data_IF_301651267679
#
_entry.id   IF_301651267679
#
_cell.length_a   1.000
_cell.length_b   1.000
_cell.length_c   1.000
_cell.angle_alpha   90.00
_cell.angle_beta   90.00
_cell.angle_gamma   90.00
#
_symmetry.space_group_name_H-M   'P 1'
#
loop_
_entity.id
_entity.type
_entity.pdbx_description
1 polymer ?
#
# COMPACT_ATOMS: atom_id res chain seq x y z
N UNK A 1 3.89 9.87 1.63
CA UNK A 1 3.33 8.56 1.74
C UNK A 1 4.08 7.61 2.70
N UNK A 2 5.67 7.48 2.70
CA UNK A 2 6.24 6.87 3.90
C UNK A 2 5.80 7.17 5.18
N UNK A 3 5.48 8.61 5.75
CA UNK A 3 5.14 8.31 6.64
C UNK A 3 3.82 7.68 7.07
N UNK A 4 3.26 7.67 6.56
CA UNK A 4 1.60 6.99 6.22
C UNK A 4 2.11 5.71 6.31
N UNK A 5 2.97 4.93 5.56
CA UNK A 5 3.11 3.81 5.13
C UNK A 5 3.41 3.45 6.68
N UNK A 6 4.84 4.00 7.79
CA UNK A 6 4.87 3.65 8.82
C UNK A 6 3.59 3.26 9.61
N UNK A 7 2.62 5.08 9.69
CA UNK A 7 1.47 4.74 10.65
C UNK A 7 0.42 3.77 10.36
N UNK A 8 0.49 3.35 8.99
CA UNK A 8 -0.28 1.79 8.83
C UNK A 8 0.33 0.70 9.20
N UNK A 9 1.47 0.48 9.24
CA UNK A 9 1.71 -1.01 9.92
C UNK A 9 2.21 -0.57 11.50
N UNK A 10 2.42 0.85 12.11
CA UNK A 10 2.02 0.80 13.44
C UNK A 10 0.40 0.64 13.75
N UNK A 11 -0.40 0.96 13.18
CA UNK A 11 -1.76 0.52 13.47
C UNK A 11 -2.35 -0.80 13.10
N UNK A 12 -1.99 -1.31 12.19
CA UNK A 12 -2.47 -2.79 11.57
C UNK A 12 -1.73 -4.05 11.92
N UNK A 13 -0.22 -3.67 12.41
CA UNK A 13 0.51 -4.78 12.98
C UNK A 13 1.12 -4.69 14.02
N UNK A 14 1.31 -3.78 14.85
CA UNK A 14 1.69 -2.71 15.61
C UNK A 14 3.28 -3.20 16.05
N UNK A 15 3.88 -2.55 14.36
CA UNK A 15 5.32 -2.71 14.13
C UNK A 15 5.71 -0.88 14.46
N UNK A 16 6.89 -0.71 14.86
CA UNK A 16 7.19 0.69 15.08
C UNK A 16 8.39 0.75 14.35
N UNK A 17 8.42 1.03 13.59
CA UNK A 17 9.62 1.69 12.37
C UNK A 17 10.64 2.30 12.03
N UNK A 18 11.47 2.95 11.81
CA UNK A 18 12.03 4.04 11.22
C UNK A 18 11.94 4.16 9.52
N UNK A 19 12.21 5.22 9.21
CA UNK A 19 12.07 5.61 7.79
C UNK A 19 13.25 4.83 7.05
N UNK A 20 14.55 4.64 7.87
CA UNK A 20 15.95 3.98 6.77
C UNK A 20 15.51 2.45 7.11
N UNK A 21 14.16 2.12 7.55
CA UNK A 21 14.14 0.57 7.32
C UNK A 21 13.45 0.12 6.30
N UNK A 22 13.15 0.92 5.74
CA UNK A 22 12.02 0.45 4.21
C UNK A 22 12.65 1.10 2.89
N UNK A 23 12.53 -0.23 2.22
CA UNK A 23 12.18 -0.43 0.63
C UNK A 23 11.15 0.57 -0.28
N UNK A 24 11.70 0.91 -0.98
CA UNK A 24 10.57 1.81 -1.67
C UNK A 24 10.45 1.47 -2.89
N UNK A 25 9.31 1.33 -3.68
CA UNK A 25 9.34 0.67 -5.88
C UNK A 25 8.53 1.78 -5.81
N UNK A 26 8.38 1.88 -7.01
CA UNK A 26 6.87 2.65 -7.84
C UNK A 26 6.86 2.42 -9.57
N UNK A 27 5.48 1.94 -9.39
CA UNK A 27 5.53 1.41 -11.03
C UNK A 27 4.22 1.97 -11.80
N UNK A 28 3.78 2.23 -12.81
CA UNK A 28 2.71 2.81 -13.58
C UNK A 28 2.33 1.52 -14.42
N UNK A 29 1.20 0.85 -14.23
CA UNK A 29 0.66 -0.31 -14.59
C UNK A 29 -0.96 0.08 -14.92
N UNK A 30 -1.60 -0.78 -15.83
CA UNK A 30 -2.56 -0.74 -16.16
C UNK A 30 -3.50 -1.30 -14.88
N UNK A 31 -4.82 -1.18 -14.79
CA UNK A 31 -5.35 -1.91 -13.84
C UNK A 31 -6.32 -3.03 -13.70
N UNK A 32 -6.16 -3.70 -15.24
CA UNK A 32 -6.01 -4.79 -15.32
C UNK A 32 -4.75 -6.38 -14.69
N UNK A 33 -3.92 -5.19 -14.76
CA UNK A 33 -2.79 -6.16 -14.26
C UNK A 33 -2.72 -6.35 -12.46
N UNK A 34 -3.23 -5.24 -11.98
CA UNK A 34 -3.98 -5.48 -10.58
C UNK A 34 -4.57 -6.57 -10.19
N UNK A 35 -3.77 -7.32 -9.12
CA UNK A 35 -4.17 -8.58 -8.83
C UNK A 35 -5.11 -8.42 -7.97
N UNK A 36 -6.90 -8.87 -8.41
CA UNK A 36 -7.49 -8.62 -7.63
C UNK A 36 -8.03 -8.75 -6.28
N UNK A 37 -7.31 -9.44 -5.84
CA UNK A 37 -6.90 -10.35 -4.49
C UNK A 37 -6.16 -9.18 -3.23
N UNK A 38 -5.72 -8.00 -3.79
CA UNK A 38 -4.55 -7.11 -3.08
C UNK A 38 -5.46 -5.61 -3.33
N UNK A 39 -6.93 -5.67 -3.43
CA UNK A 39 -7.51 -4.41 -3.45
C UNK A 39 -9.17 -4.77 -2.96
N UNK A 40 -9.44 -3.13 -2.10
CA UNK A 40 -10.41 -3.41 -1.49
C UNK A 40 -12.09 -3.62 -2.06
N UNK A 41 -12.78 -3.73 -2.12
CA UNK A 41 -13.95 -4.46 -2.43
C UNK A 41 -14.62 -2.78 -3.20
N UNK A 42 -15.61 -2.91 -4.51
CA UNK A 42 -15.97 -1.89 -4.93
C UNK A 42 -15.18 -1.16 -5.09
N UNK A 43 -14.24 -0.69 -5.09
CA UNK A 43 -12.75 -0.04 -5.68
C UNK A 43 -13.13 0.25 -7.03
N UNK A 44 -13.20 1.82 -7.70
CA UNK A 44 -13.38 2.04 -8.95
C UNK A 44 -11.59 2.85 -9.11
N UNK A 45 -10.84 2.45 -10.19
CA UNK A 45 -9.50 2.64 -10.46
C UNK A 45 -9.67 3.13 -12.01
N UNK A 46 -9.26 4.47 -12.52
CA UNK A 46 -9.05 4.39 -13.92
C UNK A 46 -7.73 3.61 -14.59
N UNK A 47 -8.17 3.29 -15.72
CA UNK A 47 -7.17 2.31 -16.79
C UNK A 47 -5.89 2.49 -16.19
N UNK A 48 -5.08 3.96 -16.13
CA UNK A 48 -3.61 3.85 -15.91
C UNK A 48 -3.36 3.88 -14.30
N UNK A 49 -2.90 3.96 -13.58
CA UNK A 49 -2.26 4.20 -12.38
C UNK A 49 -0.80 3.97 -11.86
N UNK A 50 -0.65 4.48 -10.54
CA UNK A 50 0.62 4.48 -10.30
C UNK A 50 0.62 3.89 -9.16
N UNK A 51 1.16 2.56 -8.90
CA UNK A 51 1.58 1.86 -7.36
C UNK A 51 2.96 2.26 -6.89
N UNK A 52 2.64 2.75 -5.47
CA UNK A 52 4.11 2.73 -4.54
C UNK A 52 3.85 1.89 -3.73
N UNK A 53 4.51 0.90 -3.39
CA UNK A 53 5.34 0.04 -2.30
C UNK A 53 6.13 0.73 -1.73
N UNK A 54 5.79 0.66 -0.60
CA UNK A 54 6.81 0.47 0.66
C UNK A 54 6.99 -1.09 1.54
N UNK A 55 8.26 -1.41 1.69
CA UNK A 55 8.29 -2.77 2.03
C UNK A 55 8.83 -2.47 3.37
N UNK A 56 8.53 -3.78 3.90
CA UNK A 56 9.34 -3.37 5.51
C UNK A 56 9.60 -5.08 5.53
N UNK A 57 11.10 -5.32 5.59
CA UNK A 57 11.23 -7.35 6.34
C UNK A 57 11.36 -6.90 7.33
N UNK A 58 10.28 -7.71 8.42
CA UNK A 58 9.74 -7.89 10.02
C UNK A 58 11.21 -8.39 10.60
N UNK A 59 12.32 -8.05 11.15
CA UNK A 59 13.31 -9.03 11.83
C UNK A 59 12.97 -9.84 12.62
N UNK A 60 11.89 -9.62 13.90
CA UNK A 60 11.39 -10.31 14.71
C UNK A 60 10.65 -11.55 14.27
N UNK A 61 9.51 -11.65 12.89
CA UNK A 61 9.03 -12.83 12.44
C UNK A 61 9.17 -13.24 10.93
N UNK A 62 10.14 -12.72 10.57
CA UNK A 62 10.82 -12.65 9.27
C UNK A 62 9.48 -12.43 8.03
N UNK A 63 9.00 -11.67 8.26
CA UNK A 63 7.64 -11.73 7.03
C UNK A 63 7.93 -10.39 6.48
N UNK A 64 7.47 -10.29 5.31
CA UNK A 64 7.38 -9.21 4.74
C UNK A 64 6.20 -8.49 4.35
N UNK A 65 6.24 -7.24 4.91
CA UNK A 65 4.98 -6.18 4.83
C UNK A 65 5.49 -5.27 3.81
N UNK A 66 4.34 -5.33 3.06
CA UNK A 66 4.24 -4.00 2.34
C UNK A 66 3.14 -3.25 2.14
N UNK A 67 3.06 -1.71 2.46
CA UNK A 67 2.23 -0.77 2.30
C UNK A 67 2.29 -0.55 1.04
N UNK A 68 1.17 -0.49 0.42
CA UNK A 68 0.87 0.01 -0.93
C UNK A 68 0.15 1.19 -1.08
N UNK A 69 -0.11 2.28 -2.19
CA UNK A 69 -0.75 3.38 -2.32
C UNK A 69 -0.90 3.18 -3.80
N UNK A 70 -2.41 3.13 -4.50
CA UNK A 70 -2.67 3.36 -5.87
C UNK A 70 -3.17 4.82 -5.60
N UNK A 71 -2.54 5.59 -6.91
CA UNK A 71 -3.04 6.83 -7.01
C UNK A 71 -2.91 7.14 -8.26
N UNK A 72 -3.08 8.14 -8.64
CA UNK A 72 -3.09 9.28 -10.16
C UNK A 72 -1.81 9.34 -10.14
N UNK A 73 -1.36 9.26 -11.95
CA UNK A 73 -0.36 8.92 -12.37
C UNK A 73 0.32 10.55 -12.61
N UNK A 74 -1.00 11.57 -12.91
CA UNK A 74 -0.37 12.94 -13.14
C UNK A 74 -0.73 13.66 -11.81
N UNK A 75 -1.99 13.81 -10.81
CA UNK A 75 -2.41 14.24 -9.91
C UNK A 75 -1.63 14.10 -7.94
N UNK A 76 -1.48 12.57 -8.61
CA UNK A 76 -0.91 11.96 -7.30
C UNK A 76 -2.12 11.60 -5.92
N UNK A 77 -3.39 12.05 -6.79
CA UNK A 77 -4.11 11.82 -5.47
C UNK A 77 -4.47 10.03 -5.28
N UNK A 78 -4.39 9.75 -4.35
CA UNK A 78 -5.13 8.44 -3.34
C UNK A 78 -6.04 7.90 -4.04
N UNK A 79 -5.78 6.60 -4.40
CA UNK A 79 -6.90 5.84 -4.57
C UNK A 79 -7.62 4.96 -3.42
N UNK A 80 -6.35 4.17 -2.92
CA UNK A 80 -6.58 3.24 -2.44
C UNK A 80 -4.96 3.35 -1.61
N UNK A 81 -4.89 2.65 -0.34
CA UNK A 81 -4.18 2.71 0.04
C UNK A 81 -4.78 1.36 0.55
N UNK A 82 -3.37 0.07 1.44
CA UNK A 82 -3.44 -0.94 1.65
C UNK A 82 -1.96 -1.90 2.31
N UNK A 83 -2.04 -2.77 3.46
CA UNK A 83 -1.17 -3.94 4.01
C UNK A 83 -1.75 -5.07 3.41
N UNK A 84 -0.93 -5.37 2.80
CA UNK A 84 -0.17 -7.00 2.54
C UNK A 84 0.75 -7.33 3.76
N UNK A 85 0.73 -8.36 3.98
CA UNK A 85 1.33 -9.35 4.79
C UNK A 85 1.75 -10.99 3.69
N UNK A 86 2.90 -11.19 3.21
CA UNK A 86 3.10 -12.55 2.66
C UNK A 86 2.35 -12.64 1.30
N UNK A 87 2.33 -11.00 0.77
CA UNK A 87 1.57 -11.19 -0.27
C UNK A 87 -0.20 -10.99 -0.17
N UNK A 88 -0.56 -11.20 1.08
CA UNK A 88 -1.84 -11.75 1.14
C UNK A 88 -2.68 -10.18 1.60
N UNK A 89 -3.30 -9.54 1.17
CA UNK A 89 -4.32 -8.44 1.76
C UNK A 89 -4.91 -8.93 3.35
N UNK A 90 -4.32 -8.02 4.29
CA UNK A 90 -4.58 -7.83 5.83
C UNK A 90 -5.64 -7.02 5.82
N UNK A 91 -5.51 -5.52 5.40
CA UNK A 91 -5.91 -4.22 5.57
C UNK A 91 -5.92 -3.37 4.60
N UNK A 92 -6.80 -2.89 4.22
CA UNK A 92 -7.17 -1.45 3.10
C UNK A 92 -8.43 -0.16 3.25
N UNK A 93 -8.33 0.71 2.79
CA UNK A 93 -8.74 1.57 2.55
C UNK A 93 -8.99 1.95 1.21
N UNK A 94 -10.58 2.96 0.65
CA UNK A 94 -10.11 3.97 -0.47
C UNK A 94 -10.13 5.28 -0.22
N UNK A 95 -9.56 6.01 -1.09
CA UNK A 95 -8.59 6.98 -1.01
C UNK A 95 -9.90 8.33 -1.26
N UNK A 96 -10.17 8.76 -0.07
CA UNK A 96 -11.47 9.78 -0.14
C UNK A 96 -12.65 9.69 0.84
N UNK A 97 -12.79 8.26 1.72
CA UNK A 97 -12.96 7.87 3.07
C UNK A 97 -12.23 8.55 3.91
N UNK A 98 -12.28 9.99 4.10
CA UNK A 98 -12.30 10.55 5.66
C UNK A 98 -13.74 10.58 6.70
N UNK A 99 -13.32 9.95 7.53
CA UNK A 99 -13.71 9.77 8.90
C UNK A 99 -13.03 10.56 9.83
#
# INVERSE_FOLDING_TARGET
MLETAIEVLEKCAQLVTTPEEWGYESVTMEKEEIEMGTLPKDVHLPRLVMTHLYIYCAPEDGKDYVVYFITDITSQREFVRGLLVEGRLVWSQIGGTNE
#
